data_IF_165784989480
#
_entry.id   IF_165784989480
#
_cell.length_a   1.000
_cell.length_b   1.000
_cell.length_c   1.000
_cell.angle_alpha   90.00
_cell.angle_beta   90.00
_cell.angle_gamma   90.00
#
_symmetry.space_group_name_H-M   'P 1'
#
loop_
_entity.id
_entity.type
_entity.pdbx_description
1 polymer ?
#
# COMPACT_ATOMS: atom_id res chain seq x y z
N UNK A 1 5.99 -19.41 3.98
CA UNK A 1 5.26 -19.64 4.90
C UNK A 1 3.96 -20.14 4.44
N UNK A 2 3.03 -20.90 5.42
CA UNK A 2 1.92 -21.03 5.00
C UNK A 2 0.81 -20.89 4.96
N UNK A 3 0.95 -19.12 6.06
CA UNK A 3 -0.03 -18.17 5.92
C UNK A 3 0.56 -17.48 4.28
N UNK A 4 -0.22 -16.83 3.53
CA UNK A 4 0.46 -15.46 2.34
C UNK A 4 -0.06 -14.64 2.14
N UNK A 5 -1.16 -14.37 3.02
CA UNK A 5 -2.01 -13.09 3.27
C UNK A 5 -1.94 -12.37 4.63
N UNK A 6 -1.96 -11.46 4.74
CA UNK A 6 -2.42 -10.44 6.42
C UNK A 6 -3.08 -9.14 5.95
N UNK A 7 -4.61 -9.21 6.38
CA UNK A 7 -5.58 -8.01 6.14
C UNK A 7 -5.14 -7.07 7.26
N UNK A 8 -5.34 -6.01 6.90
CA UNK A 8 -5.26 -5.15 8.59
C UNK A 8 -5.49 -3.75 8.47
N UNK A 9 -5.63 -2.82 9.12
CA UNK A 9 -5.84 -1.47 9.09
C UNK A 9 -4.86 -0.48 8.81
N UNK A 10 -4.90 0.07 7.62
CA UNK A 10 -3.82 0.83 7.41
C UNK A 10 -3.38 1.55 8.08
N UNK A 11 -3.77 2.64 9.65
CA UNK A 11 -2.96 3.33 10.39
C UNK A 11 -2.22 1.95 11.18
N UNK A 12 -2.98 0.65 11.86
CA UNK A 12 -1.49 -0.22 12.30
C UNK A 12 -1.03 -0.30 11.39
N UNK A 13 -0.84 -0.56 9.76
CA UNK A 13 0.18 -1.06 9.39
C UNK A 13 1.43 0.08 8.84
N UNK A 14 1.10 1.44 9.25
CA UNK A 14 2.11 2.33 9.55
C UNK A 14 2.79 2.13 10.68
N UNK A 15 2.26 1.86 11.93
CA UNK A 15 2.88 1.60 13.27
C UNK A 15 3.68 0.20 13.45
N UNK A 16 5.32 -0.02 13.66
CA UNK A 16 5.73 -0.76 14.46
C UNK A 16 6.47 -2.27 14.46
N UNK A 17 5.65 -3.05 12.91
CA UNK A 17 5.40 -4.22 12.04
C UNK A 17 6.29 -4.52 11.40
N UNK A 18 7.01 -5.95 11.58
CA UNK A 18 8.33 -6.19 10.34
C UNK A 18 7.12 -6.68 9.26
N UNK A 19 7.32 -6.53 7.91
CA UNK A 19 7.04 -7.16 7.21
C UNK A 19 7.79 -7.60 5.75
N UNK A 20 9.33 -7.87 6.36
CA UNK A 20 10.32 -8.49 5.11
C UNK A 20 9.88 -9.31 3.91
N UNK A 21 9.07 -10.02 4.59
CA UNK A 21 8.58 -11.68 3.85
C UNK A 21 7.69 -11.00 2.98
N UNK A 22 6.99 -9.51 2.63
CA UNK A 22 5.87 -9.43 1.66
C UNK A 22 6.20 -8.98 0.79
N UNK A 23 6.04 -9.14 -0.48
CA UNK A 23 6.31 -8.54 -1.78
C UNK A 23 5.13 -8.04 -2.82
N UNK A 24 4.15 -8.06 -2.23
CA UNK A 24 2.93 -7.78 -2.60
C UNK A 24 2.19 -6.47 -1.61
N UNK A 25 1.77 -5.42 -1.93
CA UNK A 25 0.79 -5.01 -0.93
C UNK A 25 -0.54 -4.01 -1.85
N UNK A 26 -1.46 -4.53 -1.33
CA UNK A 26 -3.19 -4.04 -2.37
C UNK A 26 -3.41 -2.93 -1.42
N UNK A 27 -3.88 -1.56 -1.28
CA UNK A 27 -4.23 -0.93 -0.70
C UNK A 27 -5.95 -1.11 -1.71
N UNK A 28 -6.74 -1.32 -0.66
CA UNK A 28 -8.48 -1.25 -1.22
C UNK A 28 -8.62 -0.56 -1.07
N UNK A 29 -8.48 0.73 -0.61
CA UNK A 29 -8.95 2.01 -0.40
C UNK A 29 -7.88 3.10 -0.80
N UNK A 30 -8.45 4.21 -1.12
CA UNK A 30 -7.32 5.17 -1.43
C UNK A 30 -6.67 6.00 0.13
N UNK A 31 -5.71 5.81 0.11
CA UNK A 31 -4.83 6.86 0.87
C UNK A 31 -4.59 8.04 0.92
N UNK A 32 -5.05 8.93 1.35
CA UNK A 32 -5.12 10.39 1.56
C UNK A 32 -3.95 10.88 1.88
N UNK A 33 -3.18 10.68 2.78
CA UNK A 33 -1.69 10.58 3.24
C UNK A 33 -0.68 10.14 2.81
N UNK A 34 -0.04 10.64 2.19
CA UNK A 34 1.11 9.90 1.55
C UNK A 34 2.28 9.69 2.59
N UNK A 35 2.51 10.05 3.66
CA UNK A 35 3.14 9.88 4.92
C UNK A 35 2.72 8.58 5.41
N UNK A 36 1.68 8.14 5.59
CA UNK A 36 1.29 6.90 6.24
C UNK A 36 1.28 5.97 5.54
N UNK A 37 0.97 6.02 3.62
CA UNK A 37 1.02 5.70 2.39
C UNK A 37 2.33 4.68 2.66
N UNK A 38 3.61 5.91 2.72
CA UNK A 38 5.02 5.35 2.66
C UNK A 38 5.74 4.45 4.12
N UNK A 39 4.94 5.15 5.07
CA UNK A 39 5.54 4.46 6.13
C UNK A 39 5.07 2.85 5.93
N UNK A 40 3.99 2.57 5.41
CA UNK A 40 2.98 1.15 6.14
C UNK A 40 4.16 0.30 4.16
N UNK A 41 4.29 0.80 3.22
CA UNK A 41 5.13 0.33 2.46
C UNK A 41 6.71 0.06 2.66
N UNK A 42 7.03 0.43 3.62
CA UNK A 42 8.52 0.77 3.95
C UNK A 42 8.17 -0.48 5.07
N UNK A 43 7.43 -0.66 5.73
CA UNK A 43 7.37 -2.16 6.62
C UNK A 43 7.80 -3.17 5.78
N UNK A 44 7.13 -3.57 4.28
CA UNK A 44 7.81 -4.57 3.21
C UNK A 44 9.17 -3.92 2.41
N UNK A 45 9.53 -2.71 2.49
CA UNK A 45 10.51 -2.17 2.12
C UNK A 45 11.60 -1.89 2.63
N UNK A 46 12.05 -3.32 3.29
CA UNK A 46 12.74 -3.04 4.78
C UNK A 46 14.65 -3.92 4.46
N UNK A 47 15.69 -3.13 5.20
CA UNK A 47 16.90 -3.79 4.84
C UNK A 47 16.84 -5.81 5.18
N UNK A 48 17.14 -6.20 4.05
CA UNK A 48 17.07 -7.50 3.96
C UNK A 48 16.23 -8.44 3.42
N UNK A 49 15.01 -7.70 2.71
CA UNK A 49 14.46 -7.92 1.53
C UNK A 49 15.44 -7.61 0.33
N UNK A 50 15.28 -9.10 -0.61
CA UNK A 50 15.61 -9.52 -2.07
C UNK A 50 15.24 -9.00 -2.97
N UNK A 51 14.24 -9.43 -2.62
CA UNK A 51 12.66 -9.77 -3.60
C UNK A 51 12.37 -8.31 -4.15
N UNK A 52 11.50 -7.96 -5.46
CA UNK A 52 11.27 -6.80 -5.92
C UNK A 52 9.48 -6.85 -5.17
N UNK A 53 9.44 -5.45 -4.68
CA UNK A 53 7.73 -5.33 -3.66
C UNK A 53 6.88 -4.25 -4.63
N UNK A 54 6.17 -4.95 -5.06
CA UNK A 54 5.21 -4.36 -6.11
C UNK A 54 4.03 -3.62 -4.94
N UNK A 55 3.41 -2.27 -5.34
CA UNK A 55 2.51 -1.31 -4.68
C UNK A 55 1.02 -1.30 -5.38
N UNK A 56 0.06 -1.60 -5.53
CA UNK A 56 -1.04 -1.60 -6.10
C UNK A 56 -1.99 -0.67 -5.07
N UNK A 57 -2.50 0.30 -5.57
CA UNK A 57 -4.31 0.91 -5.22
C UNK A 57 -4.97 0.51 -6.30
N UNK A 58 -6.02 -0.53 -5.29
CA UNK A 58 -6.92 -1.43 -6.44
C UNK A 58 -8.34 0.23 -5.87
N UNK A 59 -8.68 0.12 -7.38
CA UNK A 59 -9.97 1.09 -7.80
C UNK A 59 -10.90 0.55 -8.84
N UNK A 60 -12.12 1.00 -7.92
CA UNK A 60 -13.22 0.86 -8.44
C UNK A 60 -13.62 1.53 -9.93
N UNK A 61 -13.79 0.51 -10.87
CA UNK A 61 -13.85 1.51 -12.29
C UNK A 61 -15.80 1.91 -12.40
N UNK A 62 -16.03 3.22 -12.60
CA UNK A 62 -17.30 3.69 -13.17
C UNK A 62 -17.83 4.39 -11.50
N UNK A 63 -16.57 4.37 -10.82
CA UNK A 63 -16.76 5.23 -9.56
C UNK A 63 -16.30 6.11 -9.09
N UNK A 64 -17.07 6.96 -7.89
CA UNK A 64 -16.11 8.31 -7.28
C UNK A 64 -14.87 8.40 -7.07
N UNK A 65 -14.64 6.59 -6.41
CA UNK A 65 -12.85 6.59 -6.08
C UNK A 65 -12.18 6.39 -7.64
N UNK A 66 -13.13 6.41 -8.95
CA UNK A 66 -11.99 6.76 -10.06
C UNK A 66 -11.34 7.82 -10.21
N UNK A 67 -12.30 8.89 -10.16
CA UNK A 67 -12.10 10.34 -10.55
C UNK A 67 -11.53 10.54 -9.51
N UNK A 68 -11.52 10.34 -8.05
CA UNK A 68 -10.75 10.73 -7.14
C UNK A 68 -8.75 10.49 -7.67
N UNK A 69 -9.15 9.45 -7.90
CA UNK A 69 -7.40 8.52 -8.14
C UNK A 69 -6.94 9.07 -9.21
N UNK A 70 -7.85 9.69 -11.06
CA UNK A 70 -7.30 10.31 -12.01
C UNK A 70 -6.39 11.63 -11.23
N UNK A 71 -7.60 12.68 -10.48
CA UNK A 71 -7.50 13.37 -10.19
C UNK A 71 -5.77 13.58 -9.46
N UNK A 72 -5.65 13.03 -8.81
CA UNK A 72 -4.47 12.41 -7.37
C UNK A 72 -3.66 12.43 -8.19
N UNK A 73 -3.42 11.30 -9.37
CA UNK A 73 -2.60 11.37 -10.09
C UNK A 73 -2.02 12.64 -11.01
N UNK A 74 -2.84 13.32 -11.58
CA UNK A 74 -2.66 14.56 -12.22
C UNK A 74 -1.81 15.43 -11.21
N UNK A 75 -2.28 15.36 -10.22
CA UNK A 75 -1.38 16.56 -9.31
C UNK A 75 -0.18 15.60 -9.08
N UNK A 76 0.38 14.66 -8.83
CA UNK A 76 1.57 13.95 -8.72
C UNK A 76 2.23 14.24 -9.75
N UNK A 77 2.26 14.61 -11.03
CA UNK A 77 3.18 15.18 -12.08
C UNK A 77 3.45 16.11 -11.99
#
# INVERSE_FOLDING_TARGET
PHVRVIVMDLRLAAHGLHLSAATRIYFVQQVWSRAIESQAIKRAHRIGQTREVFVETLVLHGTVEEAMTRRRDSVAQ
#
